data_IF_648436731628
#
_entry.id   IF_648436731628
#
_cell.length_a   1.000
_cell.length_b   1.000
_cell.length_c   1.000
_cell.angle_alpha   90.00
_cell.angle_beta   90.00
_cell.angle_gamma   90.00
#
_symmetry.space_group_name_H-M   'P 1'
#
loop_
_entity.id
_entity.type
_entity.pdbx_description
1 polymer ?
#
# COMPACT_ATOMS: atom_id res chain seq x y z
N UNK A 1 81.04 2.61 28.86
CA UNK A 1 79.96 2.05 29.34
C UNK A 1 78.62 2.57 28.91
N UNK A 2 78.25 1.61 27.56
CA UNK A 2 76.93 1.67 27.84
C UNK A 2 76.34 0.84 27.29
N UNK A 3 74.85 0.56 28.03
CA UNK A 3 74.32 -0.56 28.30
C UNK A 3 73.41 -0.73 27.11
N UNK A 4 73.42 -2.14 26.87
CA UNK A 4 72.36 -2.60 25.45
C UNK A 4 70.96 -2.71 25.54
N UNK A 5 70.05 -1.82 25.74
CA UNK A 5 68.47 -2.78 25.80
C UNK A 5 68.24 -3.32 24.89
N UNK A 6 67.27 -4.19 25.20
CA UNK A 6 66.97 -5.57 24.53
C UNK A 6 65.17 -4.95 24.27
N UNK A 7 64.78 -5.41 22.46
CA UNK A 7 63.36 -5.05 22.51
C UNK A 7 63.47 -6.59 22.67
N UNK A 8 62.21 -6.38 23.31
CA UNK A 8 61.24 -7.87 23.55
C UNK A 8 60.20 -7.59 22.45
N UNK A 9 59.95 -8.50 21.36
CA UNK A 9 59.11 -8.90 20.53
C UNK A 9 57.50 -9.37 21.27
N UNK A 10 56.67 -8.67 21.67
CA UNK A 10 55.32 -9.20 21.85
C UNK A 10 54.67 -10.11 20.56
N UNK A 11 54.07 -10.94 20.47
CA UNK A 11 53.33 -12.00 19.31
C UNK A 11 52.30 -11.42 19.91
N UNK A 12 50.94 -10.87 19.39
CA UNK A 12 49.96 -10.43 19.41
C UNK A 12 49.50 -11.98 18.40
N UNK A 13 48.80 -12.79 19.13
CA UNK A 13 47.84 -14.00 18.31
C UNK A 13 46.51 -13.30 17.89
N UNK A 14 46.17 -12.58 17.04
CA UNK A 14 44.71 -11.88 16.63
C UNK A 14 43.59 -12.85 16.64
N UNK A 15 42.77 -13.90 17.46
CA UNK A 15 42.01 -14.50 16.61
C UNK A 15 41.13 -13.67 15.93
N UNK A 16 41.36 -13.74 14.83
CA UNK A 16 40.01 -13.44 14.06
C UNK A 16 38.74 -13.78 13.60
N UNK A 17 37.72 -13.24 14.74
CA UNK A 17 36.39 -13.87 14.25
C UNK A 17 35.76 -13.14 13.32
N UNK A 18 35.74 -13.87 12.09
CA UNK A 18 35.00 -13.61 10.78
C UNK A 18 33.53 -13.78 10.92
N UNK A 19 33.53 -12.47 10.76
CA UNK A 19 32.07 -11.90 10.78
C UNK A 19 30.85 -12.72 10.04
N UNK A 20 29.96 -14.00 10.96
CA UNK A 20 29.12 -14.45 10.13
C UNK A 20 28.53 -13.90 9.13
N UNK A 21 28.73 -13.82 7.92
CA UNK A 21 27.68 -13.17 6.93
C UNK A 21 26.26 -13.49 7.45
N UNK A 22 25.88 -12.36 7.86
CA UNK A 22 24.10 -12.45 7.79
C UNK A 22 23.77 -12.38 6.76
N UNK A 23 22.88 -13.00 6.13
CA UNK A 23 22.41 -13.05 4.86
C UNK A 23 21.03 -11.92 5.01
N UNK A 24 21.57 -10.77 4.66
CA UNK A 24 20.48 -9.75 4.50
C UNK A 24 19.68 -10.40 3.33
N UNK A 25 18.46 -10.17 4.30
CA UNK A 25 17.08 -10.58 3.38
C UNK A 25 17.15 -9.16 2.37
N UNK A 26 16.84 -9.49 1.00
CA UNK A 26 16.26 -8.26 0.23
C UNK A 26 14.94 -7.37 1.05
N UNK A 27 15.51 -5.98 0.77
CA UNK A 27 14.22 -5.85 1.40
C UNK A 27 12.86 -5.77 0.18
N UNK A 28 11.84 -6.12 1.04
CA UNK A 28 10.37 -6.62 0.09
C UNK A 28 10.56 -5.16 -0.58
N UNK A 29 9.93 -5.25 -2.46
CA UNK A 29 9.89 -4.22 -2.69
C UNK A 29 8.73 -3.47 -2.46
N UNK A 30 9.17 -1.87 -2.83
CA UNK A 30 7.54 -0.97 -2.56
C UNK A 30 6.59 -1.34 -3.52
N UNK A 31 5.68 -1.05 -2.63
CA UNK A 31 4.76 -0.82 -3.98
C UNK A 31 4.28 0.09 -4.65
N UNK A 32 3.96 0.31 -5.79
CA UNK A 32 3.87 1.94 -6.38
C UNK A 32 3.28 2.54 -5.50
N UNK A 33 2.89 3.66 -5.50
CA UNK A 33 2.01 4.94 -4.91
C UNK A 33 1.18 4.64 -5.69
N UNK A 34 -0.11 4.75 -5.29
CA UNK A 34 -1.44 5.36 -6.28
C UNK A 34 -1.77 6.37 -5.79
N UNK A 35 -2.84 6.51 -6.93
CA UNK A 35 -3.91 8.02 -6.44
C UNK A 35 -5.01 7.84 -6.52
N UNK A 36 -6.13 8.15 -5.78
CA UNK A 36 -7.28 8.50 -6.33
C UNK A 36 -8.26 9.77 -5.95
N UNK A 37 -8.63 10.02 -7.49
CA UNK A 37 -9.44 9.56 -8.86
C UNK A 37 -7.97 9.06 -9.03
N UNK A 38 -7.95 8.60 -10.57
CA UNK A 38 -6.99 8.74 -11.63
C UNK A 38 -7.50 9.31 -13.21
N UNK A 39 -8.92 9.66 -12.98
CA UNK A 39 -9.42 10.67 -14.21
C UNK A 39 -8.53 11.77 -14.34
N UNK A 40 -8.45 12.15 -15.72
CA UNK A 40 -7.90 13.42 -16.31
C UNK A 40 -8.56 14.60 -16.32
N UNK A 41 -10.16 14.24 -16.16
CA UNK A 41 -10.95 14.97 -15.39
C UNK A 41 -11.90 14.50 -14.42
N UNK A 42 -11.86 16.11 -13.46
CA UNK A 42 -12.52 15.48 -12.05
C UNK A 42 -13.58 17.11 -11.74
N UNK A 43 -14.37 16.71 -11.18
CA UNK A 43 -15.35 17.80 -10.89
C UNK A 43 -14.61 18.74 -9.90
N UNK A 44 -15.41 19.97 -9.98
CA UNK A 44 -14.19 20.50 -9.10
C UNK A 44 -15.05 20.94 -7.72
N UNK A 45 -16.02 19.96 -7.24
CA UNK A 45 -16.43 20.22 -6.00
C UNK A 45 -16.34 18.63 -5.37
N UNK A 46 -14.90 17.59 -5.98
CA UNK A 46 -14.06 16.85 -5.31
C UNK A 46 -14.10 16.86 -4.03
N UNK A 47 -14.28 16.86 -2.76
CA UNK A 47 -13.95 16.43 -1.52
C UNK A 47 -12.69 16.35 -1.01
N UNK A 48 -12.20 15.66 -1.64
CA UNK A 48 -10.81 15.11 -1.03
C UNK A 48 -10.42 13.95 -2.03
N UNK A 49 -8.68 13.57 -2.38
CA UNK A 49 -8.23 12.66 -2.93
C UNK A 49 -7.67 12.06 -1.84
N UNK A 50 -7.72 10.59 -2.60
CA UNK A 50 -6.61 9.65 -1.42
C UNK A 50 -5.43 9.02 -2.16
N UNK A 51 -4.35 8.67 -1.34
CA UNK A 51 -2.91 8.85 -1.80
C UNK A 51 -2.45 7.88 -0.61
N UNK A 52 -1.62 6.40 -1.22
CA UNK A 52 -1.62 5.09 -0.53
C UNK A 52 -0.04 5.21 0.00
N UNK A 53 0.56 6.33 -0.08
CA UNK A 53 1.94 6.54 1.09
C UNK A 53 1.48 6.57 2.33
N UNK A 54 2.28 5.65 2.56
CA UNK A 54 2.36 4.96 4.35
C UNK A 54 2.90 6.19 5.15
N UNK A 55 2.06 7.10 5.67
CA UNK A 55 2.83 8.40 6.49
C UNK A 55 3.16 9.41 5.44
N UNK A 56 2.78 10.13 4.45
CA UNK A 56 3.30 11.11 4.06
C UNK A 56 3.06 12.58 5.08
N UNK A 57 4.06 13.25 4.58
CA UNK A 57 3.93 14.56 5.57
C UNK A 57 3.60 15.78 4.46
N UNK A 58 3.29 16.50 5.33
CA UNK A 58 2.47 17.65 4.66
C UNK A 58 3.42 18.68 3.68
N UNK A 59 4.44 18.19 3.80
CA UNK A 59 6.23 19.17 3.03
C UNK A 59 5.95 17.86 2.08
N UNK A 60 5.68 16.80 1.95
CA UNK A 60 5.91 16.04 1.05
C UNK A 60 4.76 15.74 -0.40
N UNK A 61 3.46 16.56 -0.34
CA UNK A 61 2.47 16.77 -1.07
C UNK A 61 2.68 18.31 -1.39
N UNK A 62 2.48 18.16 -2.50
CA UNK A 62 1.76 19.84 -2.96
C UNK A 62 1.08 19.21 -4.45
N UNK A 63 -0.13 20.09 -4.64
CA UNK A 63 -0.73 20.32 -5.17
C UNK A 63 -0.65 21.72 -5.75
N UNK A 64 -0.15 21.69 -7.63
CA UNK A 64 -0.48 22.74 -8.44
C UNK A 64 -1.33 23.22 -8.90
N UNK A 65 -1.81 24.58 -9.38
CA UNK A 65 -2.64 24.85 -10.08
C UNK A 65 -2.15 25.39 -10.95
N UNK A 66 -1.84 25.15 -12.73
CA UNK A 66 -1.45 25.99 -13.70
C UNK A 66 -2.54 26.34 -15.01
N UNK A 67 -2.12 27.65 -15.04
CA UNK A 67 -2.62 28.05 -15.97
C UNK A 67 -3.18 28.01 -17.46
N UNK A 68 -4.46 27.94 -18.12
CA UNK A 68 -4.46 27.19 -19.54
C UNK A 68 -3.81 28.61 -19.86
N UNK A 69 -2.43 27.56 -20.93
CA UNK A 69 -2.17 28.77 -21.92
C UNK A 69 -0.13 28.75 -21.05
N UNK A 70 0.45 27.59 -20.14
CA UNK A 70 1.93 27.82 -19.77
C UNK A 70 2.28 28.83 -18.88
N UNK A 71 1.37 29.20 -18.21
CA UNK A 71 1.95 30.01 -17.01
C UNK A 71 2.42 29.88 -15.80
N UNK A 72 3.44 30.31 -15.29
CA UNK A 72 3.94 29.55 -13.47
C UNK A 72 2.88 29.12 -12.91
N UNK A 73 3.35 27.60 -12.54
CA UNK A 73 2.75 27.03 -11.55
C UNK A 73 2.20 27.75 -10.04
N UNK A 74 1.23 27.63 -9.73
CA UNK A 74 1.05 28.76 -8.35
C UNK A 74 0.34 27.11 -6.92
N UNK A 75 1.01 27.32 -6.12
CA UNK A 75 0.50 26.06 -4.97
C UNK A 75 -0.71 26.32 -4.50
N UNK A 76 -1.26 25.34 -4.53
CA UNK A 76 -3.00 25.22 -3.74
C UNK A 76 -2.43 24.39 -2.24
N UNK A 77 -2.30 24.98 -0.91
CA UNK A 77 -2.48 24.42 0.15
C UNK A 77 -3.58 23.70 0.47
N UNK A 78 -2.60 22.07 0.74
CA UNK A 78 -3.76 21.59 0.93
C UNK A 78 -3.37 20.35 2.46
N UNK A 79 -4.32 19.83 3.05
CA UNK A 79 -4.14 19.73 4.59
C UNK A 79 -4.26 18.10 4.46
N UNK A 80 -3.55 17.27 4.77
CA UNK A 80 -3.28 15.67 5.30
C UNK A 80 -4.27 15.38 6.51
N UNK A 81 -5.46 14.35 5.87
CA UNK A 81 -5.66 13.55 7.22
C UNK A 81 -5.34 12.07 7.25
N UNK A 82 -5.22 11.38 8.44
CA UNK A 82 -4.67 9.84 8.75
C UNK A 82 -5.36 8.93 7.45
N UNK A 83 -4.26 8.04 7.25
CA UNK A 83 -5.33 7.12 6.49
C UNK A 83 -5.94 6.19 6.80
N UNK A 84 -7.16 5.86 6.18
CA UNK A 84 -8.00 5.17 6.05
C UNK A 84 -8.19 4.40 5.00
N UNK A 85 -8.56 2.96 4.89
CA UNK A 85 -8.13 1.63 4.19
C UNK A 85 -7.01 2.25 3.34
N UNK A 86 -5.92 2.22 3.68
CA UNK A 86 -4.65 2.38 3.10
C UNK A 86 -4.41 3.70 2.37
N UNK A 87 -5.57 4.56 2.37
CA UNK A 87 -5.42 5.65 1.41
C UNK A 87 -5.22 6.77 2.67
N UNK A 88 -4.30 7.93 2.26
CA UNK A 88 -4.21 9.44 2.81
C UNK A 88 -5.31 10.00 2.67
N UNK A 89 -5.68 10.93 2.91
CA UNK A 89 -6.75 12.30 2.65
C UNK A 89 -6.27 13.12 2.26
N UNK A 90 -6.32 14.03 1.19
CA UNK A 90 -5.63 15.16 0.54
C UNK A 90 -7.07 15.94 0.51
N UNK A 91 -7.36 16.92 1.12
CA UNK A 91 -7.94 18.19 1.17
C UNK A 91 -7.45 19.08 0.85
N UNK A 92 -7.77 19.70 -0.67
CA UNK A 92 -7.40 21.30 -0.92
C UNK A 92 -7.94 22.13 -0.25
N UNK A 93 -7.41 23.02 0.16
CA UNK A 93 -8.15 24.12 1.10
C UNK A 93 -8.93 25.25 0.00
N UNK A 94 -8.54 25.54 -1.03
CA UNK A 94 -9.68 25.89 -1.88
C UNK A 94 -10.36 25.15 -2.67
N UNK A 95 -11.43 25.59 -3.04
CA UNK A 95 -12.52 24.88 -4.03
C UNK A 95 -11.15 24.75 -5.13
N UNK A 96 -11.35 23.80 -6.17
CA UNK A 96 -11.00 23.37 -7.39
C UNK A 96 -11.59 24.82 -8.26
N UNK A 97 -10.95 25.26 -9.36
CA UNK A 97 -11.43 26.01 -10.26
C UNK A 97 -11.69 25.37 -11.68
N UNK A 98 -13.25 25.29 -11.98
CA UNK A 98 -13.40 24.80 -13.76
C UNK A 98 -12.77 25.00 -14.56
N UNK A 99 -12.30 24.25 -15.73
CA UNK A 99 -11.10 24.80 -16.44
C UNK A 99 -9.73 24.92 -16.07
N UNK A 100 -9.15 25.17 -14.62
CA UNK A 100 -7.95 24.54 -14.09
C UNK A 100 -7.60 23.40 -14.70
N UNK A 101 -6.19 23.49 -15.24
CA UNK A 101 -5.72 22.24 -14.93
C UNK A 101 -4.33 21.88 -13.64
N UNK A 102 -4.42 21.01 -12.91
CA UNK A 102 -3.51 20.50 -12.06
C UNK A 102 -2.82 19.64 -11.74
N UNK A 103 -1.74 19.83 -10.80
CA UNK A 103 -0.25 18.86 -10.74
C UNK A 103 -0.43 18.67 -9.31
N UNK A 104 -0.40 16.89 -9.01
CA UNK A 104 -0.33 16.49 -7.52
C UNK A 104 1.21 16.01 -7.59
N UNK A 105 1.99 16.49 -7.31
CA UNK A 105 3.46 16.16 -6.66
C UNK A 105 3.46 15.53 -5.08
N UNK A 106 4.67 14.37 -5.30
CA UNK A 106 4.68 14.08 -4.49
C UNK A 106 5.99 13.80 -4.31
N UNK A 107 7.08 14.66 -3.30
CA UNK A 107 8.57 14.62 -3.36
C UNK A 107 9.07 14.04 -1.91
N UNK A 108 8.37 13.28 -1.42
CA UNK A 108 8.81 12.00 -0.15
C UNK A 108 9.15 10.92 -1.05
N UNK A 109 10.23 10.01 -0.34
CA UNK A 109 10.08 9.02 -0.56
C UNK A 109 9.38 7.92 0.04
N UNK A 110 8.39 7.37 -0.80
CA UNK A 110 7.05 6.91 -0.02
C UNK A 110 7.87 5.38 0.55
N UNK A 111 9.58 4.95 -0.06
CA UNK A 111 9.98 3.75 0.94
C UNK A 111 11.60 4.55 1.20
N UNK A 112 11.51 3.87 2.84
CA UNK A 112 12.87 3.69 3.20
C UNK A 112 14.24 2.59 2.95
N UNK A 113 13.38 1.89 1.52
CA UNK A 113 14.62 1.02 1.47
C UNK A 113 14.03 0.65 0.08
N UNK A 114 14.06 1.37 -0.95
CA UNK A 114 14.29 1.33 -2.22
C UNK A 114 13.75 2.45 -3.24
N UNK A 115 14.74 3.24 -4.07
CA UNK A 115 14.06 4.21 -5.08
C UNK A 115 13.25 3.87 -6.05
N UNK A 116 11.79 4.16 -5.09
CA UNK A 116 10.50 3.82 -6.34
C UNK A 116 10.78 4.90 -7.09
N UNK A 117 10.41 4.35 -8.05
CA UNK A 117 10.08 5.29 -9.58
C UNK A 117 9.62 6.61 -9.52
N UNK A 118 10.36 8.17 -9.77
CA UNK A 118 9.30 9.03 -9.25
C UNK A 118 7.85 9.04 -10.32
N UNK A 119 6.86 8.62 -9.41
CA UNK A 119 5.79 8.73 -10.35
C UNK A 119 5.71 10.21 -10.57
N UNK A 120 5.60 10.68 -11.72
CA UNK A 120 5.44 11.86 -12.08
C UNK A 120 4.34 12.35 -11.85
N UNK A 121 3.92 13.87 -11.61
CA UNK A 121 3.06 14.74 -11.00
C UNK A 121 1.95 13.69 -11.99
N UNK A 122 0.90 13.88 -10.91
CA UNK A 122 -0.15 13.48 -11.61
C UNK A 122 -0.93 14.38 -12.03
N UNK A 123 -1.62 14.67 -12.90
CA UNK A 123 -2.32 15.60 -13.81
C UNK A 123 -3.79 15.74 -14.11
N UNK A 124 -4.64 16.43 -13.59
CA UNK A 124 -6.11 16.18 -14.19
C UNK A 124 -6.59 17.31 -14.44
N UNK A 125 -7.93 17.83 -14.71
CA UNK A 125 -8.28 19.16 -15.25
C UNK A 125 -9.41 19.12 -14.40
N UNK A 126 -9.62 20.12 -13.81
CA UNK A 126 -10.82 20.44 -13.15
C UNK A 126 -12.14 20.95 -13.72
N UNK A 127 -13.34 20.27 -13.79
CA UNK A 127 -14.26 20.44 -14.88
C UNK A 127 -15.36 20.85 -13.95
N UNK A 128 -16.92 21.49 -14.84
CA UNK A 128 -17.69 21.86 -13.82
C UNK A 128 -18.01 21.19 -12.57
N UNK A 129 -18.27 21.88 -11.55
CA UNK A 129 -19.07 20.84 -10.67
C UNK A 129 -20.40 19.88 -10.71
N UNK A 130 -20.29 18.75 -10.66
CA UNK A 130 -21.19 17.96 -10.63
C UNK A 130 -21.66 17.60 -9.13
N UNK A 131 -23.23 17.46 -8.83
CA UNK A 131 -23.86 16.78 -7.82
C UNK A 131 -23.25 15.55 -7.59
N UNK A 132 -22.93 15.38 -5.89
CA UNK A 132 -22.20 13.97 -5.76
C UNK A 132 -23.57 13.14 -6.10
N UNK A 133 -23.02 11.84 -6.68
CA UNK A 133 -23.90 11.02 -6.97
C UNK A 133 -24.84 10.10 -6.13
N UNK A 134 -25.96 9.97 -6.03
CA UNK A 134 -26.59 9.07 -5.25
C UNK A 134 -26.84 7.68 -5.21
N UNK A 135 -26.36 7.53 -6.90
CA UNK A 135 -26.98 5.82 -7.15
C UNK A 135 -25.76 5.79 -8.46
N UNK A 136 -25.14 4.14 -8.80
CA UNK A 136 -24.23 3.81 -9.49
C UNK A 136 -25.33 3.98 -10.93
N UNK A 137 -26.12 3.25 -11.16
CA UNK A 137 -26.52 2.70 -12.65
C UNK A 137 -27.44 1.97 -12.11
N UNK A 138 -28.44 0.75 -13.46
CA UNK A 138 -28.82 -0.03 -13.16
C UNK A 138 -28.24 -1.25 -14.08
N UNK A 139 -28.38 -2.57 -13.66
CA UNK A 139 -28.25 -3.79 -14.59
C UNK A 139 -28.63 -4.02 -15.83
N UNK A 140 -27.88 -4.17 -16.88
CA UNK A 140 -28.40 -4.01 -18.53
C UNK A 140 -28.53 -5.62 -18.42
N UNK A 141 -29.69 -6.29 -18.52
CA UNK A 141 -29.86 -7.38 -18.56
C UNK A 141 -29.10 -8.28 -17.58
N UNK A 142 -29.15 -9.72 -17.60
CA UNK A 142 -28.50 -10.41 -16.19
C UNK A 142 -27.16 -10.74 -16.08
N UNK A 143 -26.92 -10.71 -14.87
CA UNK A 143 -25.04 -11.16 -14.97
C UNK A 143 -24.82 -12.69 -15.38
N UNK A 144 -24.04 -12.81 -16.43
CA UNK A 144 -23.58 -14.18 -16.71
C UNK A 144 -22.33 -14.41 -16.23
N UNK A 145 -22.35 -15.73 -15.36
CA UNK A 145 -21.72 -16.44 -15.03
C UNK A 145 -21.28 -17.61 -15.23
N UNK A 146 -20.01 -17.56 -15.46
CA UNK A 146 -19.02 -18.44 -15.85
C UNK A 146 -18.07 -19.49 -14.77
N UNK A 147 -18.31 -20.72 -14.41
CA UNK A 147 -17.39 -21.76 -13.26
C UNK A 147 -16.55 -22.22 -13.52
N UNK A 148 -15.08 -22.48 -13.68
CA UNK A 148 -14.08 -23.61 -13.92
C UNK A 148 -13.70 -24.08 -12.05
N UNK A 149 -13.65 -25.25 -12.61
CA UNK A 149 -13.04 -25.96 -11.28
C UNK A 149 -11.14 -26.55 -11.42
N UNK A 150 -10.63 -25.65 -10.26
CA UNK A 150 -9.41 -26.26 -9.64
C UNK A 150 -9.46 -26.88 -8.88
N UNK A 151 -9.69 -27.35 -8.49
CA UNK A 151 -9.47 -27.96 -6.70
C UNK A 151 -9.91 -26.84 -5.94
N UNK A 152 -10.15 -25.76 -6.44
CA UNK A 152 -11.16 -24.94 -5.89
C UNK A 152 -11.70 -24.11 -6.97
N UNK A 153 -13.47 -24.16 -6.83
CA UNK A 153 -14.42 -23.25 -7.51
C UNK A 153 -13.68 -21.78 -7.71
N UNK A 154 -13.06 -21.72 -9.42
CA UNK A 154 -12.76 -19.85 -9.50
C UNK A 154 -14.75 -19.74 -10.37
N UNK A 155 -14.96 -18.53 -10.25
CA UNK A 155 -16.18 -18.24 -10.92
C UNK A 155 -15.37 -16.50 -11.60
N UNK A 156 -16.04 -16.45 -12.56
CA UNK A 156 -16.35 -15.56 -13.43
C UNK A 156 -17.44 -14.42 -13.84
N UNK A 157 -17.72 -13.32 -13.32
CA UNK A 157 -19.15 -12.63 -13.81
C UNK A 157 -18.97 -11.77 -14.64
N UNK A 158 -19.43 -11.53 -15.34
CA UNK A 158 -19.59 -10.33 -16.92
C UNK A 158 -21.06 -9.79 -16.59
N UNK A 159 -20.89 -8.71 -15.56
CA UNK A 159 -22.22 -7.43 -16.01
C UNK A 159 -21.85 -6.01 -16.78
N UNK A 160 -22.82 -5.74 -17.66
CA UNK A 160 -23.48 -4.60 -18.22
C UNK A 160 -23.95 -3.64 -16.93
N UNK A 161 -23.61 -2.05 -16.61
CA UNK A 161 -24.50 -0.92 -16.28
C UNK A 161 -24.94 -0.42 -16.73
N UNK A 162 -25.87 0.44 -16.84
CA UNK A 162 -26.38 1.61 -18.02
C UNK A 162 -25.93 2.68 -16.67
N UNK A 163 -25.30 3.58 -16.92
CA UNK A 163 -24.66 4.77 -15.80
C UNK A 163 -25.70 5.31 -15.24
N UNK A 164 -25.99 5.86 -13.97
CA UNK A 164 -26.97 6.85 -14.07
C UNK A 164 -26.71 8.14 -14.27
N UNK A 165 -27.60 8.78 -14.84
CA UNK A 165 -26.86 10.28 -15.24
C UNK A 165 -26.08 11.29 -14.37
N UNK A 166 -26.42 10.86 -13.11
CA UNK A 166 -25.51 11.83 -11.40
C UNK A 166 -24.58 11.32 -12.01
N UNK A 167 -24.56 9.99 -12.05
CA UNK A 167 -23.07 9.00 -12.05
C UNK A 167 -22.05 9.27 -13.31
N UNK A 168 -22.55 9.81 -14.07
CA UNK A 168 -21.61 9.87 -15.59
C UNK A 168 -20.40 11.08 -15.67
N UNK A 169 -20.45 12.04 -14.81
CA UNK A 169 -18.44 12.96 -14.14
C UNK A 169 -17.93 12.78 -13.51
N UNK A 170 -18.88 11.25 -12.70
CA UNK A 170 -17.68 10.66 -11.97
C UNK A 170 -17.27 9.20 -11.79
N UNK A 171 -17.46 8.76 -13.45
CA UNK A 171 -17.20 7.04 -13.21
C UNK A 171 -15.88 7.25 -13.56
N UNK A 172 -15.09 7.94 -13.75
CA UNK A 172 -13.52 7.75 -14.02
C UNK A 172 -12.78 8.28 -12.65
N UNK A 173 -13.80 8.64 -11.41
CA UNK A 173 -13.51 9.52 -10.30
C UNK A 173 -13.84 8.76 -9.02
N UNK A 174 -14.70 7.59 -9.16
CA UNK A 174 -14.77 6.45 -8.09
C UNK A 174 -14.25 5.41 -9.01
N UNK A 175 -14.01 4.57 -7.66
CA UNK A 175 -13.30 3.05 -8.24
C UNK A 175 -14.57 2.35 -8.12
N UNK A 176 -15.23 1.92 -9.02
CA UNK A 176 -16.12 0.70 -9.73
C UNK A 176 -16.10 -0.58 -8.96
N UNK A 177 -16.32 -1.28 -8.22
CA UNK A 177 -16.21 -2.33 -7.63
C UNK A 177 -17.11 -3.42 -7.58
N UNK A 178 -17.01 -4.64 -8.27
CA UNK A 178 -17.89 -5.74 -8.21
C UNK A 178 -18.17 -6.08 -6.85
N UNK A 179 -18.89 -6.63 -6.26
CA UNK A 179 -19.37 -7.07 -4.70
C UNK A 179 -20.34 -8.26 -5.06
N UNK A 180 -20.02 -9.22 -4.59
CA UNK A 180 -20.76 -10.84 -4.55
C UNK A 180 -20.77 -11.03 -3.28
N UNK A 181 -22.22 -11.29 -2.62
CA UNK A 181 -22.14 -11.71 -1.59
C UNK A 181 -22.01 -10.78 -0.52
N UNK A 182 -21.66 -9.25 -0.56
CA UNK A 182 -21.29 -8.42 -0.01
C UNK A 182 -19.81 -8.45 0.43
N UNK A 183 -19.08 -8.79 -0.88
CA UNK A 183 -17.43 -8.94 -0.56
C UNK A 183 -17.42 -8.67 -2.13
N UNK A 184 -16.03 -7.62 -2.03
CA UNK A 184 -15.33 -7.33 -3.11
C UNK A 184 -14.58 -8.30 -4.10
N UNK A 185 -15.03 -8.18 -5.42
CA UNK A 185 -14.52 -9.90 -6.25
C UNK A 185 -13.39 -8.94 -6.86
N UNK A 186 -12.23 -9.84 -7.96
CA UNK A 186 -11.00 -9.11 -8.48
C UNK A 186 -12.24 -9.00 -9.94
N UNK A 187 -12.11 -7.11 -10.04
CA UNK A 187 -13.28 -6.95 -11.14
C UNK A 187 -11.60 -6.33 -12.26
N UNK A 188 -12.07 -6.40 -13.70
CA UNK A 188 -11.08 -5.35 -14.50
C UNK A 188 -12.75 -4.86 -14.93
N UNK A 189 -12.56 -3.50 -14.66
CA UNK A 189 -13.62 -2.45 -15.36
C UNK A 189 -13.17 -1.84 -16.74
N UNK A 190 -13.99 -2.06 -17.13
CA UNK A 190 -14.22 -1.47 -19.44
C UNK A 190 -15.04 -0.40 -19.53
N UNK A 191 -15.23 1.04 -20.11
CA UNK A 191 -16.26 1.42 -20.00
C UNK A 191 -16.16 1.56 -22.02
N UNK A 192 -17.54 1.15 -21.85
CA UNK A 192 -17.80 0.89 -23.54
C UNK A 192 -18.84 2.41 -23.70
N UNK A 193 -17.97 3.51 -24.05
CA UNK A 193 -18.65 4.82 -24.05
C UNK A 193 -18.96 5.40 -22.51
N UNK A 194 -19.80 6.44 -22.75
CA UNK A 194 -19.84 7.24 -21.58
C UNK A 194 -21.30 6.72 -20.98
N UNK A 195 -21.98 5.52 -21.53
CA UNK A 195 -22.79 5.42 -20.63
C UNK A 195 -23.33 3.93 -20.35
N UNK A 196 -22.59 3.20 -20.20
CA UNK A 196 -22.34 1.35 -20.14
C UNK A 196 -20.76 1.19 -19.51
N UNK A 197 -20.77 0.58 -18.39
CA UNK A 197 -19.88 0.13 -17.64
C UNK A 197 -19.75 -1.45 -17.63
N UNK A 198 -18.66 -2.17 -18.37
CA UNK A 198 -18.86 -3.64 -18.35
C UNK A 198 -17.86 -3.85 -17.78
N UNK A 199 -18.44 -4.66 -16.73
CA UNK A 199 -17.27 -5.09 -15.39
C UNK A 199 -16.96 -6.90 -15.97
N UNK A 200 -15.77 -7.75 -16.00
CA UNK A 200 -15.55 -8.61 -16.01
C UNK A 200 -14.66 -9.20 -14.74
N UNK A 201 -15.29 -10.15 -13.93
CA UNK A 201 -15.10 -9.74 -12.25
C UNK A 201 -14.61 -11.53 -11.93
N UNK A 202 -13.60 -11.53 -11.28
CA UNK A 202 -12.84 -13.15 -10.97
C UNK A 202 -13.03 -12.91 -9.74
N UNK A 203 -13.79 -14.28 -9.03
CA UNK A 203 -14.04 -14.84 -7.61
C UNK A 203 -13.46 -16.29 -7.55
N UNK A 204 -13.47 -16.36 -5.87
CA UNK A 204 -13.10 -17.88 -5.92
C UNK A 204 -14.50 -18.26 -4.80
N UNK A 205 -15.04 -19.52 -4.99
CA UNK A 205 -15.64 -19.94 -3.49
C UNK A 205 -14.76 -20.54 -2.91
N UNK A 206 -15.70 -19.99 -1.74
CA UNK A 206 -15.02 -20.51 -0.25
C UNK A 206 -16.24 -20.96 0.59
N UNK A 207 -16.15 -21.21 1.38
CA UNK A 207 -17.22 -21.89 2.65
C UNK A 207 -18.43 -20.78 2.50
N UNK A 208 -18.15 -19.71 2.70
CA UNK A 208 -18.91 -18.17 2.88
C UNK A 208 -19.97 -18.33 2.06
N UNK A 209 -19.65 -18.45 0.30
CA UNK A 209 -20.09 -18.17 -0.90
C UNK A 209 -20.83 -19.10 -1.14
N UNK A 210 -20.23 -20.76 -0.74
CA UNK A 210 -20.86 -21.90 -0.65
C UNK A 210 -22.20 -22.02 -0.07
N UNK A 211 -22.57 -21.24 0.48
CA UNK A 211 -23.85 -21.41 1.48
C UNK A 211 -24.64 -20.53 1.14
N UNK A 212 -24.65 -19.82 0.12
CA UNK A 212 -25.13 -18.79 -0.49
C UNK A 212 -25.74 -19.49 -1.88
N UNK A 213 -27.21 -19.82 -2.33
CA UNK A 213 -27.96 -19.76 -3.37
C UNK A 213 -29.59 -19.15 -3.27
N UNK A 214 -29.98 -18.37 -3.97
CA UNK A 214 -29.27 -17.23 -4.78
C UNK A 214 -27.75 -16.68 -3.98
N UNK A 215 -26.75 -16.15 -4.75
CA UNK A 215 -26.68 -15.18 -4.86
C UNK A 215 -26.30 -13.96 -4.86
N UNK A 216 -25.65 -12.59 -4.58
CA UNK A 216 -26.40 -11.58 -4.31
C UNK A 216 -25.03 -10.77 -5.11
N UNK A 217 -25.61 -9.88 -6.85
CA UNK A 217 -24.48 -9.25 -7.21
C UNK A 217 -25.10 -7.78 -6.98
N UNK A 218 -24.25 -6.50 -6.89
CA UNK A 218 -24.08 -5.47 -7.45
C UNK A 218 -23.31 -4.52 -7.51
N UNK A 219 -23.35 -3.20 -7.82
CA UNK A 219 -22.14 -2.50 -8.00
C UNK A 219 -21.87 -1.63 -7.35
N UNK A 220 -20.75 -1.49 -6.46
CA UNK A 220 -20.47 -0.23 -5.46
C UNK A 220 -19.32 0.99 -6.16
N UNK A 221 -20.21 1.86 -6.45
CA UNK A 221 -18.83 2.99 -6.42
C UNK A 221 -18.73 3.37 -5.24
N UNK A 222 -17.32 3.28 -5.01
CA UNK A 222 -16.35 4.09 -4.24
C UNK A 222 -15.64 4.94 -4.27
N UNK A 223 -15.50 6.41 -3.62
CA UNK A 223 -14.32 7.72 -3.77
C UNK A 223 -13.85 7.32 -1.97
N UNK A 224 -12.84 7.61 -1.86
CA UNK A 224 -11.84 7.41 -0.70
C UNK A 224 -12.70 8.90 0.24
N UNK A 225 -13.11 8.47 1.73
CA UNK A 225 -13.14 9.52 2.34
C UNK A 225 -15.03 10.44 1.79
N UNK A 226 -15.67 9.35 1.27
CA UNK A 226 -17.23 9.51 0.82
C UNK A 226 -18.21 8.24 1.25
N UNK A 227 -19.24 8.44 1.11
CA UNK A 227 -20.12 7.15 1.20
C UNK A 227 -19.60 6.26 0.18
N UNK A 228 -19.85 5.13 0.25
CA UNK A 228 -20.14 4.58 -0.67
C UNK A 228 -21.57 4.86 -1.20
N UNK A 229 -21.63 4.54 -2.78
CA UNK A 229 -23.08 4.41 -3.97
C UNK A 229 -23.16 3.22 -4.42
N UNK A 230 -24.42 2.54 -4.26
CA UNK A 230 -24.85 0.87 -4.97
C UNK A 230 -25.41 0.75 -5.57
N UNK A 231 -25.26 0.28 -6.67
CA UNK A 231 -26.78 0.07 -7.17
C UNK A 231 -27.71 -1.01 -6.27
N UNK A 232 -28.89 -1.45 -7.34
CA UNK A 232 -29.74 -2.48 -7.13
C UNK A 232 -29.03 -4.01 -7.04
N UNK A 233 -29.13 -4.45 -5.72
CA UNK A 233 -28.37 -6.25 -5.55
C UNK A 233 -29.80 -7.13 -6.33
N UNK A 234 -29.08 -8.01 -7.42
CA UNK A 234 -29.40 -8.73 -8.08
C UNK A 234 -29.30 -10.35 -7.59
N UNK A 235 -30.26 -10.92 -7.46
CA UNK A 235 -29.57 -12.36 -7.31
C UNK A 235 -29.50 -12.98 -8.69
N UNK A 236 -28.64 -13.82 -8.40
CA UNK A 236 -27.76 -14.48 -9.61
C UNK A 236 -27.71 -16.07 -9.02
N UNK A 237 -28.38 -17.17 -9.42
CA UNK A 237 -27.97 -18.61 -9.31
C UNK A 237 -26.80 -19.54 -10.10
N UNK A 238 -25.66 -19.68 -9.34
CA UNK A 238 -24.76 -20.35 -10.07
C UNK A 238 -24.34 -21.73 -8.80
N UNK A 239 -23.41 -22.67 -9.34
CA UNK A 239 -23.11 -23.43 -8.13
C UNK A 239 -21.86 -23.05 -7.53
N UNK A 240 -21.22 -22.47 -6.36
CA UNK A 240 -20.46 -22.69 -5.69
C UNK A 240 -19.74 -23.09 -4.56
N UNK A 241 -19.38 -24.68 -5.16
CA UNK A 241 -18.85 -25.55 -4.03
C UNK A 241 -17.74 -25.25 -3.42
N UNK A 242 -18.53 -25.41 -1.77
CA UNK A 242 -16.67 -25.39 -0.85
C UNK A 242 -15.99 -26.10 -1.39
N UNK A 243 -14.63 -25.36 -1.26
CA UNK A 243 -13.25 -26.06 -1.18
C UNK A 243 -13.61 -27.86 -0.73
N UNK A 244 -13.27 -28.83 -1.00
CA UNK A 244 -13.20 -30.22 -0.35
C UNK A 244 -11.32 -30.12 0.02
N UNK A 245 -11.27 -28.66 1.45
CA UNK A 245 -9.99 -28.88 2.01
C UNK A 245 -10.30 -29.88 3.14
N UNK A 246 -9.99 -31.27 2.53
CA UNK A 246 -9.58 -31.99 3.52
C UNK A 246 -8.93 -31.77 4.58
N UNK A 247 -9.09 -31.33 5.95
CA UNK A 247 -8.52 -31.14 7.21
C UNK A 247 -7.71 -32.01 7.36
N UNK A 248 -6.25 -32.03 7.38
CA UNK A 248 -5.78 -33.01 7.36
C UNK A 248 -6.25 -34.02 8.71
N UNK A 249 -6.45 -35.61 8.44
CA UNK A 249 -6.79 -36.42 9.33
C UNK A 249 -5.68 -36.37 10.72
N UNK A 250 -5.32 -35.06 11.25
CA UNK A 250 -4.12 -35.63 12.78
C UNK A 250 -5.57 -35.56 13.53
N UNK A 251 -5.85 -36.94 13.83
CA UNK A 251 -5.71 -36.81 15.50
C UNK A 251 -4.25 -36.71 16.16
N UNK A 252 -4.73 -35.75 16.84
CA UNK A 252 -3.66 -35.03 17.59
C UNK A 252 -2.51 -36.21 17.93
N UNK A 253 -1.06 -35.55 18.16
CA UNK A 253 -0.23 -37.34 18.06
C UNK A 253 -0.68 -37.32 19.05
N UNK A 254 -1.25 -38.75 19.78
CA UNK A 254 -1.40 -39.58 21.33
C UNK A 254 0.11 -39.29 21.90
N UNK A 255 -0.03 -38.46 22.59
CA UNK A 255 1.19 -38.29 23.53
C UNK A 255 1.48 -39.20 23.91
N UNK A 256 2.63 -40.41 23.72
CA UNK A 256 3.36 -41.39 23.69
C UNK A 256 4.12 -40.17 25.35
N UNK A 257 4.00 -40.91 26.28
CA UNK A 257 4.54 -40.83 27.53
C UNK A 257 5.58 -39.69 28.17
N UNK A 258 5.04 -38.57 28.12
CA UNK A 258 6.00 -38.15 29.30
C UNK A 258 6.93 -38.18 29.81
N UNK A 259 7.93 -37.73 29.82
CA UNK A 259 9.37 -38.02 30.78
C UNK A 259 9.05 -37.65 32.08
N UNK A 260 9.31 -38.44 32.77
CA UNK A 260 9.04 -37.94 34.53
C UNK A 260 9.72 -36.56 35.07
N UNK A 261 8.63 -35.94 35.35
CA UNK A 261 9.08 -34.67 35.61
C UNK A 261 10.05 -34.62 36.91
N UNK A 262 11.32 -34.17 37.20
CA UNK A 262 11.84 -34.26 38.82
C UNK A 262 11.29 -33.11 39.66
N UNK A 263 11.38 -34.12 40.48
CA UNK A 263 10.36 -33.16 41.99
C UNK A 263 10.91 -32.36 42.37
N UNK A 264 10.48 -31.58 42.10
CA UNK A 264 10.54 -30.12 43.19
C UNK A 264 11.28 -30.27 44.55
N UNK A 265 12.25 -29.38 45.07
CA UNK A 265 12.99 -29.45 46.54
C UNK A 265 11.34 -28.32 47.14
N UNK A 266 11.36 -28.48 48.25
CA UNK A 266 10.86 -28.09 49.47
C UNK A 266 10.72 -26.47 49.30
N UNK A 267 10.19 -25.24 48.85
CA UNK A 267 9.64 -24.24 49.26
C UNK A 267 10.14 -24.09 50.71
N UNK A 268 10.89 -23.30 51.34
CA UNK A 268 10.80 -22.20 52.89
C UNK A 268 9.47 -21.71 53.28
N UNK A 269 9.15 -21.58 54.59
CA UNK A 269 8.16 -20.74 55.19
C UNK A 269 7.94 -19.30 55.00
N UNK A 270 6.82 -18.54 54.95
CA UNK A 270 6.66 -17.49 54.74
C UNK A 270 7.00 -16.62 56.22
N UNK A 271 8.01 -15.81 56.16
CA UNK A 271 8.56 -15.02 56.96
C UNK A 271 7.45 -13.23 56.65
N UNK A 272 7.31 -12.61 58.39
CA UNK A 272 6.29 -11.46 58.37
C UNK A 272 7.44 -10.32 58.28
N UNK A 273 7.03 -9.46 57.30
CA UNK A 273 7.79 -7.86 57.31
C UNK A 273 6.78 -6.70 57.05
N UNK A 274 6.55 -5.63 57.44
CA UNK A 274 5.49 -4.54 57.98
C UNK A 274 6.24 -3.68 56.56
N UNK A 275 5.22 -2.85 56.25
CA UNK A 275 5.41 -1.59 56.27
C UNK A 275 5.83 -0.32 54.77
N UNK A 276 5.34 -0.02 53.95
CA UNK A 276 5.44 0.85 53.64
C UNK A 276 4.47 1.66 52.81
N UNK A 277 3.99 2.87 52.27
CA UNK A 277 2.41 3.45 52.13
C UNK A 277 3.00 3.93 50.10
N UNK A 278 2.21 4.55 49.75
CA UNK A 278 1.95 5.40 48.44
C UNK A 278 2.48 4.73 47.06
N UNK A 279 2.02 4.64 45.97
CA UNK A 279 1.83 5.52 44.97
C UNK A 279 0.99 4.57 43.69
N UNK A 280 0.53 5.63 43.06
CA UNK A 280 -0.82 5.30 41.81
C UNK A 280 -0.74 4.61 40.63
N UNK A 281 -1.48 4.06 40.14
CA UNK A 281 -2.06 3.07 39.22
C UNK A 281 -1.03 3.60 37.98
N UNK A 282 -0.51 3.17 37.45
CA UNK A 282 0.35 2.86 36.09
C UNK A 282 -0.06 2.04 34.81
N UNK A 283 -1.06 2.50 34.09
CA UNK A 283 -1.09 1.33 33.02
C UNK A 283 -0.04 1.27 32.05
N UNK A 284 0.62 -0.07 32.32
CA UNK A 284 1.92 -0.64 31.68
C UNK A 284 1.29 -1.34 30.05
N UNK A 285 1.56 -0.91 29.26
CA UNK A 285 1.75 -0.95 27.73
C UNK A 285 2.78 -1.03 27.05
N UNK A 286 3.58 -2.30 26.91
CA UNK A 286 5.03 -2.67 26.44
C UNK A 286 5.32 -2.02 25.61
N UNK A 287 6.60 -1.44 25.76
CA UNK A 287 7.02 -0.37 24.23
C UNK A 287 8.68 -2.01 23.48
N UNK A 288 7.72 -2.21 23.00
CA UNK A 288 9.22 -3.25 21.75
C UNK A 288 9.78 -1.70 21.38
N UNK A 289 10.73 -1.97 21.84
CA UNK A 289 12.13 -0.16 20.91
C UNK A 289 12.71 -1.15 20.40
N UNK A 290 12.74 -1.23 18.96
CA UNK A 290 13.62 -1.76 18.12
C UNK A 290 15.06 -0.50 18.49
N UNK A 291 15.88 -0.81 18.62
CA UNK A 291 17.13 -0.03 18.50
C UNK A 291 17.99 0.49 16.84
N UNK A 292 17.17 1.55 16.91
CA UNK A 292 18.32 1.55 15.19
C UNK A 292 20.00 1.57 15.63
N UNK A 293 20.25 0.40 15.03
CA UNK A 293 21.83 0.77 14.52
C UNK A 293 22.20 2.15 13.83
N UNK A 294 23.45 2.97 14.64
CA UNK A 294 23.69 4.15 13.93
C UNK A 294 24.66 4.24 12.19
N UNK A 295 23.20 4.03 11.21
CA UNK A 295 24.45 3.57 9.75
C UNK A 295 25.60 3.77 9.47
N UNK A 296 25.92 2.67 8.87
CA UNK A 296 27.51 2.55 8.57
C UNK A 296 27.36 3.58 6.82
N UNK A 297 28.38 4.36 6.80
CA UNK A 297 28.49 5.25 5.84
C UNK A 297 28.69 4.35 4.33
N UNK A 298 28.13 4.27 3.44
CA UNK A 298 27.97 2.88 2.09
C UNK A 298 29.33 3.73 1.67
N UNK A 299 30.10 2.74 1.45
CA UNK A 299 31.66 3.19 1.14
C UNK A 299 31.40 3.15 -0.32
N UNK A 300 31.71 4.01 -1.43
CA UNK A 300 31.56 4.49 -2.72
C UNK A 300 32.00 3.55 -3.15
N UNK A 301 31.40 3.07 -4.47
CA UNK A 301 33.03 1.98 -5.06
C UNK A 301 33.85 2.76 -5.76
N UNK A 302 35.39 2.48 -5.78
CA UNK A 302 36.09 3.44 -6.63
C UNK A 302 36.16 3.34 -7.93
N UNK A 303 35.02 2.38 -8.53
CA UNK A 303 35.22 2.26 -10.14
C UNK A 303 34.46 3.34 -10.60
N UNK A 304 33.89 3.81 -9.92
CA UNK A 304 32.54 4.90 -10.37
C UNK A 304 33.35 6.15 -10.80
N UNK A 305 34.49 6.69 -9.31
CA UNK A 305 35.36 7.87 -9.46
C UNK A 305 36.52 7.50 -10.87
N UNK A 306 36.48 6.62 -11.70
CA UNK A 306 37.81 6.06 -12.76
C UNK A 306 36.97 6.55 -14.10
N UNK A 307 35.63 6.54 -14.13
CA UNK A 307 34.67 6.43 -15.74
C UNK A 307 34.59 7.83 -15.98
N UNK A 308 34.35 8.70 -14.31
CA UNK A 308 34.40 10.03 -14.65
C UNK A 308 35.76 11.23 -15.10
N UNK A 309 36.43 10.43 -14.62
CA UNK A 309 38.10 11.21 -15.01
C UNK A 309 38.55 10.95 -16.33
N UNK A 310 38.01 9.77 -16.85
CA UNK A 310 38.44 9.34 -18.57
C UNK A 310 37.70 10.69 -19.14
N UNK A 311 36.13 10.56 -18.91
CA UNK A 311 35.49 11.73 -19.88
C UNK A 311 35.89 13.11 -19.39
N UNK A 312 36.60 13.49 -19.02
CA UNK A 312 36.79 14.89 -18.48
C UNK A 312 38.04 14.83 -19.21
N UNK A 313 39.11 14.02 -19.28
CA UNK A 313 40.51 13.75 -20.22
C UNK A 313 40.32 14.38 -21.73
N UNK A 314 38.97 13.36 -22.39
CA UNK A 314 38.86 13.53 -23.41
C UNK A 314 38.82 14.74 -24.15
N UNK A 315 37.64 15.69 -23.37
CA UNK A 315 37.14 16.36 -23.87
C UNK A 315 38.10 18.16 -23.54
N UNK A 316 39.27 17.85 -23.14
CA UNK A 316 40.37 18.82 -23.23
C UNK A 316 41.27 18.63 -24.03
N UNK A 317 41.56 17.01 -24.45
CA UNK A 317 42.08 17.27 -26.13
C UNK A 317 41.63 17.84 -27.37
N UNK A 318 39.88 17.83 -27.13
CA UNK A 318 39.25 18.35 -28.76
C UNK A 318 39.71 19.64 -28.36
N UNK A 319 40.04 20.52 -27.60
CA UNK A 319 39.70 22.32 -27.54
C UNK A 319 41.16 22.47 -28.05
N UNK A 320 42.69 21.69 -27.68
CA UNK A 320 43.50 22.66 -28.13
C UNK A 320 44.13 21.92 -29.43
N UNK A 321 42.95 21.34 -30.32
CA UNK A 321 43.52 20.57 -31.91
C UNK A 321 42.94 22.16 -32.54
N UNK A 322 42.10 23.16 -32.18
CA UNK A 322 41.75 24.46 -32.65
C UNK A 322 42.12 25.39 -32.77
N UNK A 323 43.62 26.10 -32.40
CA UNK A 323 44.38 26.68 -32.28
C UNK A 323 45.58 26.50 -33.04
#
# INVERSE_FOLDING_TARGET
MLRRGGFVLASVVALGLAPRAAWAMAAPPCPPVKMLPTASSVPANLPAFGFTALNPDASSVHLFSVPAGGGARVEVPVTLAPAVDGFTKITPNTALVAGTSYELEYSGSACTYGGSPPAGPYKFTAVAAAPLPTKVGTLEGGPVVATKDRGTTQFTVDVAYAIDPEMKPWVGVYELLLVVDGRIVGSKVSLSGTDVVKLNATGWCDATNAAANPHQVLLRARLPFSPNVESASTPVSFDCPAPALKTPGGAPPTTGTTPPVPTAAPTPAPGAGDGGASAAPSSGGSSSSCRSAPGRPTATSPLAALVVLAAALTRRRAATRRT
#
